data_IF_882076781475
#
_entry.id   IF_882076781475
#
_cell.length_a   1.000
_cell.length_b   1.000
_cell.length_c   1.000
_cell.angle_alpha   90.00
_cell.angle_beta   90.00
_cell.angle_gamma   90.00
#
_symmetry.space_group_name_H-M   'P 1'
#
loop_
_entity.id
_entity.type
_entity.pdbx_description
1 polymer ?
#
# COMPACT_ATOMS: atom_id res chain seq x y z
N UNK A 1 10.21 21.93 -2.89
CA UNK A 1 9.29 21.88 -1.71
C UNK A 1 7.95 21.29 -2.30
N UNK A 2 7.59 20.21 -1.19
CA UNK A 2 6.08 19.24 -1.27
C UNK A 2 5.06 20.14 -1.16
N UNK A 3 4.80 20.98 -1.92
CA UNK A 3 3.25 21.87 -2.02
C UNK A 3 1.69 21.43 -2.95
N UNK A 4 1.03 21.33 -2.74
CA UNK A 4 -0.03 22.13 -3.53
C UNK A 4 -0.94 23.14 -3.01
N UNK A 5 -1.75 23.94 -4.20
CA UNK A 5 -2.27 24.90 -4.26
C UNK A 5 -3.77 24.02 -3.21
N UNK A 6 -4.00 24.86 -2.37
CA UNK A 6 -5.72 24.45 -1.15
C UNK A 6 -6.66 24.32 -2.28
N UNK A 7 -7.55 23.80 -1.97
CA UNK A 7 -8.90 23.96 -3.03
C UNK A 7 -9.51 25.92 -2.42
N UNK A 8 -9.77 26.26 -3.39
CA UNK A 8 -10.35 27.56 -2.87
C UNK A 8 -12.21 27.70 -3.75
N UNK A 9 -13.13 27.65 -2.84
CA UNK A 9 -14.56 27.89 -3.35
C UNK A 9 -14.33 29.17 -3.78
N UNK A 10 -14.01 30.05 -4.08
CA UNK A 10 -14.53 31.50 -4.95
C UNK A 10 -13.70 31.91 -6.41
N UNK A 11 -12.26 30.92 -6.02
CA UNK A 11 -11.50 31.19 -8.03
C UNK A 11 -11.75 29.35 -7.94
N UNK A 12 -12.26 28.81 -9.53
CA UNK A 12 -12.15 27.95 -9.53
C UNK A 12 -10.42 27.50 -9.99
N UNK A 13 -9.67 27.04 -9.28
CA UNK A 13 -8.46 27.04 -9.83
C UNK A 13 -8.61 25.68 -10.77
N UNK A 14 -8.98 25.43 -11.73
CA UNK A 14 -8.48 24.79 -12.94
C UNK A 14 -7.32 23.09 -12.85
N UNK A 15 -7.52 22.82 -11.44
CA UNK A 15 -6.26 21.93 -11.34
C UNK A 15 -5.78 21.92 -9.78
N UNK A 16 -6.89 21.47 -9.00
CA UNK A 16 -6.35 21.34 -7.27
C UNK A 16 -5.24 20.70 -6.99
N UNK A 17 -4.97 19.99 -8.12
CA UNK A 17 -4.33 18.51 -7.74
C UNK A 17 -2.78 18.85 -7.90
N UNK A 18 -2.07 20.01 -8.73
CA UNK A 18 -1.30 20.71 -9.71
C UNK A 18 -0.53 21.13 -8.45
N UNK A 19 0.87 21.39 -9.10
CA UNK A 19 1.98 22.18 -8.68
C UNK A 19 1.68 23.63 -8.98
N UNK A 20 0.63 23.71 -10.43
CA UNK A 20 0.57 24.99 -11.02
C UNK A 20 -0.91 24.95 -11.31
N UNK A 21 -1.34 26.22 -10.78
CA UNK A 21 -2.70 27.02 -10.96
C UNK A 21 -2.61 27.82 -11.75
N UNK A 22 -4.09 27.85 -12.84
CA UNK A 22 -4.23 29.25 -13.59
C UNK A 22 -5.42 30.08 -13.19
N UNK A 23 -5.50 31.18 -13.36
CA UNK A 23 -6.85 31.97 -12.78
C UNK A 23 -7.60 31.97 -14.06
N UNK A 24 -9.04 31.87 -14.41
CA UNK A 24 -9.62 32.18 -15.64
C UNK A 24 -9.45 33.60 -16.09
N UNK A 25 -9.17 33.33 -17.21
CA UNK A 25 -8.48 34.80 -17.93
C UNK A 25 -10.01 36.07 -17.45
N UNK A 26 -9.82 37.45 -17.58
CA UNK A 26 -10.82 38.81 -16.93
C UNK A 26 -9.96 39.26 -17.91
N UNK A 27 -10.71 40.20 -18.05
CA UNK A 27 -10.28 41.46 -18.80
C UNK A 27 -11.07 42.84 -18.04
N UNK A 28 -9.94 43.44 -18.35
CA UNK A 28 -10.24 44.89 -17.46
C UNK A 28 -10.46 46.27 -18.29
N UNK A 29 -11.68 46.58 -17.98
CA UNK A 29 -11.73 48.10 -18.64
C UNK A 29 -11.00 48.76 -18.50
N UNK A 30 -11.07 50.14 -19.31
CA UNK A 30 -9.99 51.18 -18.82
C UNK A 30 -10.31 51.76 -17.32
N UNK A 31 -9.67 52.07 -16.19
CA UNK A 31 -9.78 52.80 -15.26
C UNK A 31 -10.55 52.05 -13.75
N UNK A 32 -10.71 50.44 -14.30
CA UNK A 32 -11.23 49.07 -13.70
C UNK A 32 -9.40 48.52 -12.86
N UNK A 33 -9.86 48.34 -11.57
CA UNK A 33 -9.05 47.43 -10.79
C UNK A 33 -9.75 45.94 -10.33
N UNK A 34 -8.94 45.04 -10.51
CA UNK A 34 -9.10 43.27 -10.28
C UNK A 34 -8.18 43.03 -9.00
N UNK A 35 -8.83 43.28 -7.71
CA UNK A 35 -8.56 42.52 -6.46
C UNK A 35 -7.98 40.75 -6.53
N UNK A 36 -7.07 40.18 -6.93
CA UNK A 36 -6.76 38.95 -7.29
C UNK A 36 -6.73 38.65 -5.81
N UNK A 37 -7.35 37.15 -5.52
CA UNK A 37 -7.57 36.42 -4.25
C UNK A 37 -6.12 35.78 -3.73
N UNK A 38 -5.68 35.64 -2.73
CA UNK A 38 -4.96 34.83 -1.77
C UNK A 38 -5.03 33.71 -2.59
N UNK A 39 -3.43 33.27 -3.08
CA UNK A 39 -3.66 31.93 -3.42
C UNK A 39 -3.36 31.23 -2.23
N UNK A 40 -3.47 30.20 -1.77
CA UNK A 40 -3.21 29.17 -0.43
C UNK A 40 -2.53 27.86 -1.16
N UNK A 41 -1.50 27.44 -0.07
CA UNK A 41 -0.73 26.23 -0.61
C UNK A 41 -0.98 25.72 0.80
N UNK A 42 -0.94 24.16 0.70
CA UNK A 42 -1.35 23.39 1.54
C UNK A 42 0.29 22.68 1.84
N UNK A 43 1.03 21.53 2.75
CA UNK A 43 1.78 21.35 2.84
C UNK A 43 1.66 19.79 2.32
N UNK A 44 2.03 19.01 1.55
CA UNK A 44 1.73 17.87 1.17
C UNK A 44 2.31 16.54 2.16
N UNK A 45 2.15 15.65 2.40
CA UNK A 45 2.29 14.43 3.51
C UNK A 45 2.99 13.62 2.36
N UNK A 46 3.44 12.44 2.64
CA UNK A 46 4.12 11.12 2.02
C UNK A 46 4.12 9.83 3.35
N UNK A 47 3.00 9.23 2.61
CA UNK A 47 3.01 7.89 2.93
C UNK A 47 4.06 6.65 2.34
N UNK A 48 5.11 5.59 3.09
CA UNK A 48 5.89 5.11 2.15
C UNK A 48 6.22 3.74 3.28
N UNK A 49 6.50 2.91 2.48
CA UNK A 49 7.36 1.67 3.40
C UNK A 49 8.04 0.85 2.85
N UNK A 50 8.32 -0.81 3.12
CA UNK A 50 9.14 -1.81 2.75
C UNK A 50 8.22 -2.76 2.63
N UNK A 51 8.47 -3.56 1.43
CA UNK A 51 7.95 -5.13 1.33
C UNK A 51 9.60 -6.00 1.51
N UNK A 52 9.63 -7.15 2.29
CA UNK A 52 10.45 -7.39 2.11
C UNK A 52 9.69 -9.48 2.85
N UNK A 53 11.09 -9.94 2.43
CA UNK A 53 10.17 -11.51 2.62
C UNK A 53 11.26 -12.33 4.09
N UNK A 54 9.84 -12.40 4.97
CA UNK A 54 10.30 -12.83 6.17
C UNK A 54 10.84 -13.94 6.43
N UNK A 55 12.12 -14.59 6.38
CA UNK A 55 12.30 -15.62 6.24
C UNK A 55 12.36 -17.07 7.31
N UNK A 56 12.57 -15.56 8.61
CA UNK A 56 12.51 -16.89 10.29
C UNK A 56 11.32 -16.59 10.70
N UNK A 57 10.34 -15.31 9.81
CA UNK A 57 8.60 -16.15 10.36
C UNK A 57 8.68 -15.49 11.89
N UNK A 58 9.80 -14.03 12.08
CA UNK A 58 9.06 -13.50 13.23
C UNK A 58 8.38 -11.83 13.27
N UNK A 59 7.90 -11.58 12.43
CA UNK A 59 7.25 -10.43 11.59
C UNK A 59 8.15 -9.38 11.70
N UNK A 60 9.23 -9.06 11.80
CA UNK A 60 10.25 -8.14 11.79
C UNK A 60 11.44 -8.45 10.83
N UNK A 61 11.55 -6.70 9.95
CA UNK A 61 12.62 -6.61 9.17
C UNK A 61 14.25 -7.37 9.58
N UNK A 62 14.58 -8.25 9.40
CA UNK A 62 16.25 -8.11 9.24
C UNK A 62 17.11 -7.72 8.54
N UNK A 63 18.46 -7.61 8.90
CA UNK A 63 19.21 -7.12 8.10
C UNK A 63 19.38 -7.89 6.31
N UNK A 64 19.54 -9.47 6.47
CA UNK A 64 19.76 -9.96 5.73
C UNK A 64 18.53 -11.05 4.83
N UNK A 65 17.54 -9.95 4.92
CA UNK A 65 16.08 -10.55 4.90
C UNK A 65 15.75 -10.18 3.59
N UNK A 66 15.80 -10.68 2.02
CA UNK A 66 15.52 -10.31 1.12
C UNK A 66 14.37 -9.11 0.68
N UNK A 67 14.47 -8.65 -0.02
CA UNK A 67 13.43 -7.24 -0.52
C UNK A 67 12.69 -8.39 -1.63
N UNK A 68 10.73 -7.66 -0.95
CA UNK A 68 9.93 -8.51 -2.29
C UNK A 68 9.37 -7.35 -2.78
N UNK A 69 9.64 -7.67 -4.05
CA UNK A 69 9.18 -7.29 -5.39
C UNK A 69 7.98 -7.64 -5.06
N UNK A 70 6.55 -6.95 -6.60
CA UNK A 70 5.49 -7.49 -7.42
C UNK A 70 4.21 -7.08 -6.16
N UNK A 71 4.95 -6.55 -5.24
CA UNK A 71 3.26 -6.37 -4.23
C UNK A 71 2.85 -5.16 -4.95
N UNK A 72 2.04 -4.89 -4.55
CA UNK A 72 0.90 -4.03 -5.33
C UNK A 72 0.39 -3.32 -3.65
N UNK A 73 0.81 -1.99 -3.67
CA UNK A 73 0.38 -1.15 -2.47
C UNK A 73 -0.78 -0.36 -3.11
N UNK A 74 -1.52 0.46 -2.52
CA UNK A 74 -3.00 1.07 -2.72
C UNK A 74 -2.80 1.88 -1.68
N UNK A 75 -3.29 3.05 -1.60
CA UNK A 75 -3.67 4.21 -0.64
C UNK A 75 -5.21 4.20 -1.00
N UNK A 76 -5.63 4.00 0.17
CA UNK A 76 -7.33 4.44 0.37
C UNK A 76 -7.89 5.54 1.31
N UNK A 77 -8.66 6.24 0.88
CA UNK A 77 -9.29 7.18 1.43
C UNK A 77 -10.02 6.99 2.67
N UNK A 78 -10.61 7.69 3.39
CA UNK A 78 -11.52 7.40 4.65
C UNK A 78 -13.23 6.22 3.77
N UNK A 79 -13.49 6.99 2.71
CA UNK A 79 -14.53 5.74 1.93
C UNK A 79 -14.10 4.38 1.29
N UNK A 80 -12.56 4.41 1.61
CA UNK A 80 -12.15 3.36 1.35
C UNK A 80 -12.12 3.05 -0.45
N UNK A 81 -12.30 4.19 -0.91
CA UNK A 81 -11.87 4.43 -2.70
C UNK A 81 -10.32 4.15 -2.71
N UNK A 82 -9.41 3.94 -3.81
CA UNK A 82 -8.32 3.53 -4.02
C UNK A 82 -7.77 5.40 -4.91
N UNK A 83 -6.90 6.13 -3.89
CA UNK A 83 -6.32 7.13 -4.38
C UNK A 83 -5.18 7.08 -5.34
N UNK A 84 -4.41 6.10 -4.79
CA UNK A 84 -3.03 6.56 -5.55
C UNK A 84 -2.95 4.39 -5.47
N UNK A 85 -2.14 4.21 -6.54
CA UNK A 85 -1.52 2.36 -6.65
C UNK A 85 -0.20 2.64 -7.00
N UNK A 86 0.46 1.74 -6.34
CA UNK A 86 2.18 1.46 -7.19
C UNK A 86 2.63 -0.16 -6.78
N UNK A 87 3.49 -0.70 -7.48
CA UNK A 87 3.73 -1.95 -7.47
C UNK A 87 4.92 -1.51 -6.76
N UNK A 88 5.28 -2.68 -5.85
CA UNK A 88 6.85 -2.57 -5.32
C UNK A 88 7.90 -2.92 -5.98
N UNK A 89 9.22 -2.04 -6.35
CA UNK A 89 10.07 -2.55 -7.06
C UNK A 89 11.17 -3.20 -6.33
N UNK A 90 12.26 -3.82 -6.88
CA UNK A 90 13.01 -4.53 -6.80
C UNK A 90 13.98 -4.44 -5.82
N UNK A 91 13.76 -2.99 -4.86
CA UNK A 91 14.40 -2.66 -3.75
C UNK A 91 13.37 -3.15 -2.59
N UNK A 92 12.41 -3.23 -2.45
CA UNK A 92 11.42 -3.72 -1.97
C UNK A 92 10.32 -2.65 -1.62
N UNK A 93 11.01 -1.00 -2.19
CA UNK A 93 10.34 -0.25 -1.25
C UNK A 93 9.09 0.72 -2.67
N UNK A 94 8.16 1.19 -2.25
CA UNK A 94 6.78 2.00 -2.28
C UNK A 94 7.46 3.51 -1.60
N UNK A 95 6.20 4.48 -1.99
CA UNK A 95 6.15 5.71 -1.58
C UNK A 95 5.23 6.67 -2.57
N UNK A 96 4.08 6.76 -1.82
CA UNK A 96 2.99 7.82 -2.43
C UNK A 96 3.55 9.15 -1.51
N UNK A 97 3.31 9.95 -2.52
CA UNK A 97 3.90 11.46 -2.20
C UNK A 97 2.86 11.87 -2.91
N UNK A 98 2.79 13.85 -2.45
CA UNK A 98 1.66 14.64 -2.57
C UNK A 98 0.41 14.44 -2.37
N UNK A 99 0.61 13.60 -1.01
CA UNK A 99 -1.09 13.28 -0.12
C UNK A 99 -1.56 14.36 0.48
N UNK A 100 -2.55 14.93 0.65
CA UNK A 100 -3.62 16.18 1.22
C UNK A 100 -3.57 15.00 3.18
N UNK A 101 -3.71 16.23 3.72
CA UNK A 101 -4.39 15.89 5.24
C UNK A 101 -5.59 15.21 5.07
N UNK A 102 -5.62 13.62 5.87
CA UNK A 102 -6.87 13.30 5.87
C UNK A 102 -6.94 12.00 6.15
N UNK A 103 -7.81 10.93 6.60
CA UNK A 103 -7.95 9.60 6.89
C UNK A 103 -7.36 8.71 5.41
N UNK A 104 -6.82 7.60 6.24
CA UNK A 104 -6.18 6.97 4.94
C UNK A 104 -5.91 5.08 5.68
N UNK A 105 -6.16 4.45 4.62
CA UNK A 105 -5.35 3.03 4.81
C UNK A 105 -4.71 2.52 3.54
N UNK A 106 -3.71 1.57 4.13
CA UNK A 106 -3.04 1.03 2.62
C UNK A 106 -3.43 -0.21 2.53
N UNK A 107 -3.64 -0.81 1.35
CA UNK A 107 -3.78 -2.23 1.22
C UNK A 107 -2.88 -2.39 0.19
N UNK A 108 -2.50 -3.65 1.11
CA UNK A 108 -1.21 -4.71 0.07
C UNK A 108 -1.94 -5.68 -0.88
N UNK A 109 -1.57 -6.30 -1.82
CA UNK A 109 -2.05 -7.33 -2.57
C UNK A 109 -0.64 -8.17 -3.15
N UNK A 110 -0.71 -9.21 -2.22
CA UNK A 110 0.40 -10.25 -2.86
C UNK A 110 0.99 -10.79 -4.31
N UNK A 111 1.86 -10.71 -4.85
CA UNK A 111 2.15 -11.79 -6.06
C UNK A 111 1.23 -13.37 -5.20
N UNK A 112 1.43 -14.27 -6.30
CA UNK A 112 0.67 -15.60 -5.61
C UNK A 112 1.88 -16.46 -5.04
N UNK A 113 1.49 -17.25 -4.40
CA UNK A 113 2.60 -17.88 -3.50
C UNK A 113 3.11 -17.24 -2.65
N UNK A 114 2.88 -16.57 -1.76
CA UNK A 114 3.00 -15.53 -0.68
C UNK A 114 2.15 -15.35 0.11
N UNK A 115 2.49 -15.54 1.84
CA UNK A 115 1.48 -15.50 2.78
C UNK A 115 1.86 -13.85 3.17
N UNK A 116 0.84 -13.31 3.90
CA UNK A 116 1.64 -12.11 4.85
C UNK A 116 2.25 -12.68 5.96
N UNK A 117 3.45 -11.86 6.83
CA UNK A 117 3.79 -12.24 7.94
C UNK A 117 3.31 -11.48 9.18
N UNK A 118 2.76 -12.51 10.34
CA UNK A 118 2.78 -11.75 11.71
C UNK A 118 3.08 -10.42 12.25
N UNK A 119 1.54 -9.42 11.91
CA UNK A 119 2.31 -8.43 12.65
C UNK A 119 2.59 -8.32 14.31
N UNK A 120 4.02 -7.83 13.89
CA UNK A 120 4.52 -7.39 15.49
C UNK A 120 3.96 -5.97 15.75
N UNK A 121 3.43 -5.34 15.69
CA UNK A 121 3.14 -3.66 15.85
C UNK A 121 4.17 -2.68 16.66
N UNK A 122 5.85 -3.42 16.25
CA UNK A 122 6.73 -2.47 16.23
C UNK A 122 7.52 -2.03 15.34
N UNK A 123 8.26 -0.91 15.64
CA UNK A 123 9.24 -0.56 14.47
C UNK A 123 9.91 -0.96 13.86
N UNK A 124 9.86 -0.92 12.35
CA UNK A 124 9.97 -2.10 11.19
C UNK A 124 9.66 -3.03 10.92
N UNK A 125 8.55 -3.53 11.90
CA UNK A 125 7.49 -4.79 11.54
C UNK A 125 6.85 -4.45 10.61
N UNK A 126 6.00 -6.00 10.39
CA UNK A 126 4.86 -5.68 9.63
C UNK A 126 3.60 -4.88 10.02
N UNK A 127 2.88 -3.67 9.18
CA UNK A 127 1.77 -3.03 9.86
C UNK A 127 0.40 -3.82 9.51
N UNK A 128 0.51 -4.95 8.58
CA UNK A 128 -0.71 -5.74 8.61
C UNK A 128 -0.79 -7.19 9.26
N UNK A 129 -1.95 -7.46 9.68
CA UNK A 129 -2.04 -9.16 10.22
C UNK A 129 -2.41 -9.95 9.01
N UNK A 130 -2.17 -11.31 8.93
CA UNK A 130 -1.89 -12.11 7.98
C UNK A 130 -3.65 -12.68 7.75
N UNK A 131 -3.65 -12.54 6.87
CA UNK A 131 -5.29 -12.08 6.02
C UNK A 131 -5.55 -13.55 5.17
N UNK A 132 -6.85 -14.40 4.99
CA UNK A 132 -7.10 -14.94 4.32
C UNK A 132 -6.90 -14.76 2.36
N UNK A 133 -5.78 -15.14 1.63
CA UNK A 133 -5.96 -15.00 0.88
C UNK A 133 -4.60 -13.92 0.93
N UNK A 134 -4.73 -13.28 -0.26
CA UNK A 134 -3.60 -12.27 -0.88
C UNK A 134 -3.19 -11.09 -0.83
N UNK A 135 -4.66 -10.62 0.22
CA UNK A 135 -4.84 -8.97 0.37
C UNK A 135 -5.02 -8.83 1.63
N UNK A 136 -4.27 -7.50 1.77
CA UNK A 136 -4.45 -7.07 3.49
C UNK A 136 -4.60 -5.67 3.82
N UNK A 137 -5.29 -4.96 4.63
CA UNK A 137 -5.25 -3.35 4.78
C UNK A 137 -4.49 -2.99 6.05
N UNK A 138 -4.12 -2.11 5.82
CA UNK A 138 -3.69 -1.66 7.53
C UNK A 138 -4.84 -0.92 7.83
N UNK A 139 -4.72 -1.06 8.90
CA UNK A 139 -5.74 0.01 9.99
C UNK A 139 -5.65 1.60 9.41
N UNK A 140 -7.04 2.12 9.76
CA UNK A 140 -7.31 3.56 9.17
C UNK A 140 -6.23 4.65 10.21
N UNK A 141 -5.76 5.38 10.04
CA UNK A 141 -4.61 6.86 10.41
C UNK A 141 -4.84 7.72 9.59
N UNK A 142 -4.39 8.75 10.80
CA UNK A 142 -4.60 10.56 10.26
C UNK A 142 -3.43 10.47 9.77
N UNK A 143 -3.31 11.50 9.08
CA UNK A 143 -1.78 12.00 7.82
C UNK A 143 -2.37 13.45 8.22
N UNK A 144 -1.56 14.16 8.98
CA UNK A 144 -1.20 15.69 8.95
C UNK A 144 -0.96 16.16 7.95
N UNK A 145 -0.90 17.49 7.69
CA UNK A 145 -0.44 18.65 6.46
C UNK A 145 1.26 18.10 6.61
N UNK A 146 2.02 17.99 5.70
CA UNK A 146 3.40 17.76 5.59
C UNK A 146 4.00 16.57 6.58
N UNK A 147 3.34 15.75 7.15
CA UNK A 147 3.46 14.47 7.67
C UNK A 147 4.22 13.66 6.84
N UNK A 148 5.30 12.78 7.25
CA UNK A 148 6.06 11.59 6.59
C UNK A 148 6.04 10.27 7.49
N UNK A 149 5.15 9.44 7.10
CA UNK A 149 4.59 8.00 7.79
C UNK A 149 5.53 7.33 6.68
N UNK A 150 6.59 7.01 6.95
CA UNK A 150 7.82 5.70 6.40
C UNK A 150 7.93 4.55 6.90
N UNK A 151 7.34 3.85 7.42
CA UNK A 151 7.31 3.07 8.15
C UNK A 151 6.40 1.93 8.27
N UNK A 152 5.14 1.98 7.54
CA UNK A 152 4.14 1.10 6.65
C UNK A 152 4.92 0.04 6.02
N UNK A 153 5.66 -0.88 6.39
CA UNK A 153 6.10 -1.62 6.21
C UNK A 153 5.20 -2.98 5.62
N UNK A 154 5.80 -4.43 4.72
CA UNK A 154 4.74 -5.24 5.09
C UNK A 154 5.69 -6.75 4.81
N UNK A 155 5.83 -7.87 5.95
CA UNK A 155 6.21 -8.73 5.47
C UNK A 155 5.09 -9.79 5.08
N UNK A 156 6.30 -10.32 4.06
CA UNK A 156 5.43 -11.96 3.22
C UNK A 156 6.31 -13.16 3.63
N UNK A 157 5.80 -14.09 3.77
CA UNK A 157 6.20 -15.63 4.03
C UNK A 157 6.26 -16.19 2.84
N UNK A 158 7.10 -17.44 2.56
CA UNK A 158 6.84 -18.07 1.43
C UNK A 158 6.07 -19.19 1.89
N UNK A 159 4.53 -19.73 0.89
CA UNK A 159 3.92 -20.63 1.18
C UNK A 159 4.40 -21.84 1.11
N UNK A 160 4.31 -22.52 2.17
CA UNK A 160 4.58 -24.62 2.02
C UNK A 160 3.35 -24.80 1.75
N UNK A 161 3.44 -25.92 0.95
CA UNK A 161 2.38 -26.76 0.92
C UNK A 161 2.66 -27.95 1.27
N UNK A 162 2.30 -28.71 2.23
CA UNK A 162 1.63 -30.21 2.68
C UNK A 162 0.73 -30.68 1.75
N UNK A 163 1.05 -31.89 0.93
CA UNK A 163 0.01 -32.77 -0.06
C UNK A 163 0.87 -34.03 0.50
N UNK A 164 -0.49 -34.87 0.56
CA UNK A 164 -0.05 -36.51 0.55
C UNK A 164 -1.01 -37.51 0.07
N UNK A 165 -0.65 -38.80 -0.55
CA UNK A 165 -2.09 -39.28 -1.39
C UNK A 165 -2.57 -40.15 -0.34
N UNK A 166 -3.72 -40.45 -0.39
CA UNK A 166 -4.49 -41.32 -0.05
C UNK A 166 -4.53 -42.48 -0.90
N UNK A 167 -4.51 -43.50 -0.56
CA UNK A 167 -4.88 -44.61 -1.20
C UNK A 167 -5.77 -46.00 -0.55
N UNK A 168 -5.77 -46.83 -1.36
CA UNK A 168 -6.55 -47.98 -0.43
C UNK A 168 -5.54 -49.08 -0.36
N UNK A 169 -4.82 -49.56 0.56
CA UNK A 169 -4.24 -50.45 0.91
C UNK A 169 -4.85 -51.96 0.96
N UNK A 170 -5.15 -52.60 -0.59
CA UNK A 170 -5.72 -53.57 -0.80
C UNK A 170 -5.60 -54.87 0.08
N UNK A 171 -4.18 -54.83 0.37
CA UNK A 171 -3.20 -55.99 0.49
C UNK A 171 -3.08 -56.23 1.99
N UNK A 172 -3.29 -54.78 3.11
CA UNK A 172 -3.18 -54.63 4.53
C UNK A 172 -1.54 -54.36 4.31
N UNK A 173 -0.53 -53.96 3.66
CA UNK A 173 1.00 -53.88 3.75
C UNK A 173 1.34 -52.65 4.49
N UNK A 174 0.45 -51.94 3.99
CA UNK A 174 1.05 -50.32 4.82
C UNK A 174 1.50 -49.60 3.94
N UNK A 175 2.23 -50.13 2.74
CA UNK A 175 3.00 -49.55 1.57
C UNK A 175 1.90 -49.29 0.48
N UNK A 176 2.15 -48.19 -0.16
CA UNK A 176 1.94 -48.14 -1.49
C UNK A 176 2.29 -48.40 -2.43
N UNK A 177 1.49 -49.31 -3.13
CA UNK A 177 1.34 -50.47 -4.48
C UNK A 177 0.84 -49.86 -5.79
N UNK A 178 1.95 -50.30 -6.94
CA UNK A 178 1.86 -50.08 -8.13
C UNK A 178 0.27 -50.18 -8.74
N UNK A 179 -0.82 -51.03 -7.84
CA UNK A 179 -2.17 -51.45 -8.22
C UNK A 179 -3.18 -50.86 -7.17
N UNK A 180 -2.55 -50.21 -6.38
CA UNK A 180 -3.73 -49.45 -5.35
C UNK A 180 -4.41 -48.01 -5.80
N UNK A 181 -5.44 -48.09 -5.73
CA UNK A 181 -6.11 -47.14 -6.24
C UNK A 181 -5.89 -45.88 -5.51
N UNK A 182 -5.55 -44.84 -5.70
CA UNK A 182 -5.63 -43.86 -5.19
C UNK A 182 -7.07 -43.05 -4.65
N UNK A 183 -7.27 -43.11 -3.76
CA UNK A 183 -8.85 -42.25 -2.84
C UNK A 183 -8.88 -40.91 -3.25
N UNK A 184 -9.81 -40.35 -4.09
CA UNK A 184 -10.38 -38.90 -4.27
C UNK A 184 -11.34 -38.06 -2.48
#
# INVERSE_FOLDING_TARGET
>A
EDTLFAENTSLELAHADAREGQTPTFTLGMGEQATLQTVQTVHTATVAGRAWQDSNADGRMDADEPAMAGVEAELLNENGDTVMKQTVGDDGRYSFKFIRSGVYAVRFTLPGGELFADRTGEEGGSCVAPAEGNTATTERFALASGEKRLSLNVGTIEACEIGDTVWLDSNANGLQDYREPLLE
#
